data_IF_185188758310
#
_entry.id   IF_185188758310
#
_cell.length_a   1.000
_cell.length_b   1.000
_cell.length_c   1.000
_cell.angle_alpha   90.00
_cell.angle_beta   90.00
_cell.angle_gamma   90.00
#
_symmetry.space_group_name_H-M   'P 1'
#
loop_
_entity.id
_entity.type
_entity.pdbx_description
1 polymer ?
#
# COMPACT_ATOMS: atom_id res chain seq x y z
N UNK A 1 -2.17 -18.48 -38.71
CA UNK A 1 -0.40 -18.18 -38.10
C UNK A 1 -0.44 -16.79 -37.41
N UNK A 2 -0.08 -16.42 -35.92
CA UNK A 2 0.10 -15.23 -36.20
C UNK A 2 1.55 -14.42 -36.67
N UNK A 3 1.80 -13.46 -37.07
CA UNK A 3 3.07 -13.06 -37.58
C UNK A 3 3.97 -12.40 -36.00
N UNK A 4 4.71 -12.47 -36.18
CA UNK A 4 5.98 -12.07 -35.35
C UNK A 4 5.95 -10.73 -34.86
N UNK A 5 4.97 -9.96 -35.56
CA UNK A 5 4.95 -8.72 -34.93
C UNK A 5 3.47 -8.96 -33.65
N UNK A 6 2.38 -9.88 -34.13
CA UNK A 6 1.27 -9.99 -33.14
C UNK A 6 1.76 -10.66 -31.88
N UNK A 7 2.83 -11.52 -32.34
CA UNK A 7 3.46 -12.08 -31.23
C UNK A 7 4.09 -11.04 -29.92
N UNK A 8 4.84 -10.53 -30.65
CA UNK A 8 5.65 -9.49 -29.85
C UNK A 8 4.19 -8.50 -29.05
N UNK A 9 3.50 -8.12 -29.44
CA UNK A 9 2.44 -7.00 -29.24
C UNK A 9 1.60 -7.94 -27.83
N UNK A 10 1.64 -9.55 -28.52
CA UNK A 10 0.87 -10.27 -27.58
C UNK A 10 1.55 -10.24 -26.35
N UNK A 11 3.36 -10.83 -26.35
CA UNK A 11 4.14 -10.40 -25.18
C UNK A 11 3.94 -9.68 -24.34
N UNK A 12 3.75 -8.07 -25.02
CA UNK A 12 3.67 -7.43 -24.45
C UNK A 12 2.64 -7.23 -23.54
N UNK A 13 1.67 -7.28 -24.12
CA UNK A 13 0.40 -7.08 -23.39
C UNK A 13 0.46 -8.04 -21.80
N UNK A 14 0.61 -9.20 -22.40
CA UNK A 14 0.54 -10.17 -21.70
C UNK A 14 1.95 -9.95 -19.75
N UNK A 15 2.94 -9.41 -20.45
CA UNK A 15 3.99 -8.34 -19.62
C UNK A 15 3.33 -7.47 -18.69
N UNK A 16 2.32 -6.66 -19.35
CA UNK A 16 1.55 -5.48 -18.62
C UNK A 16 0.56 -5.99 -17.46
N UNK A 17 -0.07 -6.76 -18.14
CA UNK A 17 -1.16 -7.45 -17.38
C UNK A 17 -0.34 -8.17 -16.09
N UNK A 18 0.48 -8.75 -16.23
CA UNK A 18 1.07 -9.66 -15.15
C UNK A 18 1.95 -8.25 -13.85
N UNK A 19 2.13 -7.28 -14.42
CA UNK A 19 3.03 -6.23 -13.89
C UNK A 19 2.11 -5.12 -13.11
N UNK A 20 0.64 -5.59 -14.26
CA UNK A 20 -0.12 -4.75 -13.16
C UNK A 20 -1.29 -5.72 -12.37
N UNK A 21 -0.98 -6.61 -12.08
CA UNK A 21 -1.45 -8.31 -10.73
C UNK A 21 -2.81 -8.26 -11.77
N UNK A 22 -3.08 -7.87 -13.00
CA UNK A 22 -4.28 -8.63 -13.20
C UNK A 22 -4.21 -10.28 -13.39
N UNK A 23 -3.18 -10.70 -13.55
CA UNK A 23 -2.83 -12.32 -13.23
C UNK A 23 -1.65 -12.60 -12.36
N UNK A 24 -2.02 -13.39 -11.69
CA UNK A 24 -0.64 -14.36 -11.09
C UNK A 24 -0.69 -15.90 -11.71
N UNK A 25 0.51 -15.97 -11.37
CA UNK A 25 0.98 -17.48 -12.01
C UNK A 25 2.21 -18.43 -10.79
N UNK A 26 0.86 -19.16 -10.53
CA UNK A 26 1.58 -20.42 -9.53
C UNK A 26 2.13 -21.86 -10.46
N UNK A 27 3.32 -21.92 -10.02
CA UNK A 27 4.04 -23.15 -10.77
C UNK A 27 4.47 -24.37 -9.42
N UNK A 28 4.03 -25.87 -10.15
CA UNK A 28 5.04 -26.39 -8.36
C UNK A 28 6.37 -27.00 -9.25
N UNK A 29 7.07 -25.74 -9.77
CA UNK A 29 8.52 -26.26 -10.35
C UNK A 29 9.14 -24.66 -9.79
N UNK A 30 10.46 -25.05 -8.32
CA UNK A 30 10.94 -24.05 -7.69
C UNK A 30 11.96 -22.67 -8.41
N UNK A 31 12.81 -23.71 -9.91
CA UNK A 31 13.39 -22.74 -10.74
C UNK A 31 12.48 -21.60 -11.42
N UNK A 32 11.08 -22.07 -11.56
CA UNK A 32 10.09 -21.09 -12.75
C UNK A 32 10.00 -20.24 -11.32
N UNK A 33 9.53 -20.66 -10.34
CA UNK A 33 8.78 -20.02 -9.41
C UNK A 33 9.97 -18.74 -8.56
N UNK A 34 10.84 -18.96 -8.06
CA UNK A 34 12.22 -17.90 -7.51
C UNK A 34 11.93 -17.05 -9.26
N UNK A 35 12.10 -17.08 -10.59
CA UNK A 35 12.40 -16.46 -11.35
C UNK A 35 10.46 -15.48 -11.49
N UNK A 36 9.69 -15.76 -11.06
CA UNK A 36 8.28 -15.19 -11.54
C UNK A 36 8.09 -14.81 -9.59
N UNK A 37 8.95 -14.50 -8.46
CA UNK A 37 9.25 -14.13 -7.62
C UNK A 37 9.50 -12.68 -7.76
N UNK A 38 10.78 -12.66 -8.33
CA UNK A 38 12.05 -12.00 -9.25
C UNK A 38 11.38 -10.68 -9.74
N UNK A 39 10.12 -11.31 -10.44
CA UNK A 39 9.60 -10.44 -11.20
C UNK A 39 8.55 -10.11 -10.76
N UNK A 40 7.88 -10.20 -9.37
CA UNK A 40 6.62 -10.42 -8.54
C UNK A 40 5.34 -10.91 -9.32
N UNK A 41 4.91 -11.78 -9.85
CA UNK A 41 4.05 -12.34 -11.06
C UNK A 41 3.55 -13.55 -9.93
N UNK A 42 4.55 -13.87 -9.54
CA UNK A 42 3.63 -15.02 -8.49
C UNK A 42 2.98 -14.74 -6.56
N UNK A 43 2.55 -13.45 -6.46
CA UNK A 43 1.44 -13.12 -5.69
C UNK A 43 2.42 -13.12 -4.46
N UNK A 44 3.61 -13.11 -4.43
CA UNK A 44 4.48 -13.32 -3.31
C UNK A 44 4.41 -11.86 -2.44
N UNK A 45 4.55 -11.51 -1.38
CA UNK A 45 4.59 -10.21 -1.03
C UNK A 45 6.36 -10.22 -0.77
N UNK A 46 6.92 -9.52 -1.41
CA UNK A 46 8.00 -8.83 -1.15
C UNK A 46 8.41 -7.58 -0.01
N UNK A 47 9.03 -8.01 0.63
CA UNK A 47 9.99 -7.12 1.73
C UNK A 47 10.86 -6.84 1.61
N UNK A 48 11.81 -5.49 1.45
CA UNK A 48 12.88 -5.55 1.19
C UNK A 48 13.32 -5.20 3.06
N UNK A 49 14.41 -5.75 2.98
CA UNK A 49 15.53 -5.40 4.40
C UNK A 49 16.16 -3.97 3.97
N UNK A 50 16.32 -3.41 5.04
CA UNK A 50 17.10 -2.40 5.17
C UNK A 50 18.50 -2.79 6.42
N UNK A 51 19.61 -2.52 6.41
CA UNK A 51 20.36 -2.31 7.07
C UNK A 51 21.15 -0.78 7.42
N UNK A 52 21.63 -0.72 8.68
CA UNK A 52 22.04 0.29 8.62
C UNK A 52 21.48 2.25 8.32
N UNK A 53 21.36 2.76 9.47
CA UNK A 53 20.05 4.09 9.56
C UNK A 53 19.09 4.17 8.03
N UNK A 54 18.41 2.68 7.53
CA UNK A 54 17.57 2.38 6.79
C UNK A 54 16.76 1.95 7.36
N UNK A 55 15.49 2.38 6.91
CA UNK A 55 14.10 1.60 7.47
C UNK A 55 13.46 1.20 6.06
N UNK A 56 12.71 0.20 5.98
CA UNK A 56 12.19 -0.21 4.93
C UNK A 56 10.56 -0.04 5.39
N UNK A 57 9.78 0.03 5.10
CA UNK A 57 8.02 -0.09 5.00
C UNK A 57 7.75 -0.66 4.05
N UNK A 58 6.59 -1.31 4.55
CA UNK A 58 5.61 -2.28 3.60
C UNK A 58 3.86 -1.92 3.72
N UNK A 59 3.30 -1.38 2.79
CA UNK A 59 2.24 -1.23 2.66
C UNK A 59 1.10 -2.26 1.93
N UNK A 60 0.50 -3.64 3.07
CA UNK A 60 -0.49 -4.38 1.72
C UNK A 60 -1.39 -4.14 2.00
N UNK A 61 -2.53 -3.25 1.20
CA UNK A 61 -4.27 -3.37 1.53
C UNK A 61 -4.44 -3.92 0.75
N UNK A 62 -5.06 -5.00 1.46
CA UNK A 62 -6.11 -5.88 0.77
C UNK A 62 -7.88 -6.32 0.49
N UNK A 63 -8.42 -5.66 0.07
CA UNK A 63 -10.12 -5.87 -0.14
C UNK A 63 -10.64 -7.18 -0.69
N UNK A 64 -11.67 -8.04 0.06
CA UNK A 64 -12.16 -9.21 -0.28
C UNK A 64 -13.56 -8.84 -0.12
N UNK A 65 -14.45 -8.74 -1.35
CA UNK A 65 -16.01 -8.71 -1.39
C UNK A 65 -16.62 -9.75 -1.04
N UNK A 66 -17.40 -10.07 -0.17
CA UNK A 66 -18.45 -10.99 0.55
C UNK A 66 -19.49 -11.13 0.14
N UNK A 67 -19.73 -9.46 -0.39
CA UNK A 67 -21.68 -9.74 -1.11
C UNK A 67 -21.54 -7.93 -1.83
N UNK A 68 -22.66 -7.57 -2.95
CA UNK A 68 -22.35 -6.61 -4.05
C UNK A 68 -21.92 -6.98 -4.75
N UNK A 69 -22.19 -5.93 -5.75
CA UNK A 69 -21.16 -5.73 -7.25
C UNK A 69 -20.13 -5.33 -7.12
N UNK A 70 -18.78 -5.87 -7.44
CA UNK A 70 -17.15 -5.46 -7.40
C UNK A 70 -17.54 -4.92 -9.24
N UNK A 71 -16.97 -3.67 -9.13
CA UNK A 71 -16.81 -3.01 -10.26
C UNK A 71 -16.62 -1.47 -10.34
N UNK A 72 -16.98 -1.50 -11.38
CA UNK A 72 -16.65 0.19 -12.06
C UNK A 72 -17.53 1.33 -10.89
N UNK A 73 -18.90 0.75 -10.12
CA UNK A 73 -19.54 2.12 -9.29
C UNK A 73 -18.57 2.06 -7.58
N UNK A 74 -17.23 1.43 -7.06
CA UNK A 74 -16.72 1.07 -6.06
C UNK A 74 -15.66 2.19 -6.38
N UNK A 75 -15.51 3.09 -6.35
CA UNK A 75 -14.26 4.42 -6.35
C UNK A 75 -13.71 3.97 -4.85
N UNK A 76 -12.43 4.60 -4.83
CA UNK A 76 -11.15 4.01 -3.94
C UNK A 76 -10.31 5.13 -3.86
N UNK A 77 -9.82 5.64 -2.67
CA UNK A 77 -8.93 6.67 -2.57
C UNK A 77 -8.09 6.34 -1.55
N UNK A 78 -6.29 6.03 -1.57
CA UNK A 78 -5.70 5.55 -0.31
C UNK A 78 -5.08 7.37 -0.05
N UNK A 79 -4.64 7.03 1.26
CA UNK A 79 -3.79 8.15 2.07
C UNK A 79 -3.01 7.80 3.03
N UNK A 80 -1.68 7.60 2.35
CA UNK A 80 -0.73 7.06 3.68
C UNK A 80 0.43 8.46 4.11
N UNK A 81 0.32 8.48 5.21
CA UNK A 81 1.06 9.75 6.30
C UNK A 81 1.88 8.87 6.90
N UNK A 82 3.41 9.31 6.63
CA UNK A 82 4.25 9.20 7.79
C UNK A 82 4.96 9.86 8.29
N UNK A 83 5.17 10.00 9.08
CA UNK A 83 5.89 11.19 10.51
C UNK A 83 6.90 10.65 11.09
N UNK A 84 7.87 11.44 11.26
CA UNK A 84 9.58 10.93 11.64
C UNK A 84 9.31 11.71 13.42
N UNK A 85 9.49 10.95 14.17
CA UNK A 85 9.24 11.69 15.78
C UNK A 85 10.77 11.45 16.19
N UNK A 86 11.29 11.97 16.22
CA UNK A 86 12.83 11.56 17.13
C UNK A 86 13.17 9.75 16.71
N UNK A 87 12.68 8.82 18.08
CA UNK A 87 12.90 7.57 17.68
C UNK A 87 11.65 6.91 17.35
N UNK A 88 10.26 7.56 16.85
CA UNK A 88 9.06 7.14 16.61
C UNK A 88 8.91 7.45 15.32
N UNK A 89 8.81 6.07 14.25
CA UNK A 89 7.90 6.15 12.72
C UNK A 89 6.10 6.21 13.33
N UNK A 90 5.32 7.36 13.09
CA UNK A 90 3.92 7.35 12.83
C UNK A 90 3.57 6.75 11.63
N UNK A 91 2.59 6.12 11.39
CA UNK A 91 1.86 5.76 10.24
C UNK A 91 0.35 6.27 10.52
N UNK A 92 0.00 6.48 9.40
CA UNK A 92 -1.61 6.61 9.36
C UNK A 92 -1.84 6.18 8.12
N UNK A 93 -2.91 5.09 7.32
CA UNK A 93 -3.52 4.52 6.81
C UNK A 93 -4.85 5.31 6.43
N UNK A 94 -5.36 6.24 5.50
CA UNK A 94 -6.85 6.65 5.17
C UNK A 94 -6.75 5.25 3.92
N UNK A 95 -7.94 4.42 3.81
CA UNK A 95 -8.64 4.65 2.73
C UNK A 95 -10.19 4.84 2.60
N UNK A 96 -10.35 5.33 1.65
CA UNK A 96 -11.62 6.09 1.54
C UNK A 96 -12.57 5.14 0.61
N UNK A 97 -13.88 4.60 0.41
CA UNK A 97 -14.42 3.97 -0.39
C UNK A 97 -16.30 4.25 -0.24
N UNK A 98 -15.76 5.04 -2.05
CA UNK A 98 -17.85 5.23 -2.33
C UNK A 98 -18.26 4.30 -2.97
N UNK A 99 -19.34 4.11 -2.80
CA UNK A 99 -20.73 2.99 -3.42
C UNK A 99 -21.67 4.19 -3.92
N UNK A 100 -21.81 4.11 -5.34
CA UNK A 100 -22.25 4.77 -6.34
C UNK A 100 -23.62 3.62 -6.57
N UNK A 101 -23.59 2.29 -6.33
CA UNK A 101 -24.54 1.31 -6.60
C UNK A 101 -25.83 1.55 -5.94
N UNK A 102 -26.60 1.06 -6.31
CA UNK A 102 -28.03 0.62 -5.31
C UNK A 102 -27.75 -0.35 -4.54
N UNK A 103 -27.04 -0.86 -4.22
CA UNK A 103 -27.02 -2.34 -3.26
C UNK A 103 -25.74 -1.85 -2.42
N UNK A 104 -25.89 -2.92 -1.25
CA UNK A 104 -24.59 -2.60 0.13
C UNK A 104 -23.65 -3.12 -0.62
N UNK A 105 -22.25 -2.53 -0.55
CA UNK A 105 -21.07 -3.14 -0.63
C UNK A 105 -20.55 -3.69 0.71
N UNK A 106 -20.00 -4.66 0.58
CA UNK A 106 -19.49 -5.40 1.71
C UNK A 106 -18.58 -5.91 1.32
N UNK A 107 -17.52 -5.99 2.33
CA UNK A 107 -16.04 -6.15 2.13
C UNK A 107 -15.14 -6.55 4.09
N UNK A 108 -14.10 -7.91 3.10
CA UNK A 108 -13.55 -8.07 3.93
C UNK A 108 -12.05 -6.77 3.81
N UNK A 109 -11.98 -6.21 5.15
CA UNK A 109 -10.50 -5.29 4.48
C UNK A 109 -9.59 -5.77 5.45
N UNK A 110 -8.10 -6.46 4.87
CA UNK A 110 -6.89 -6.45 5.26
C UNK A 110 -5.78 -5.94 5.33
N UNK A 111 -5.17 -5.27 6.34
CA UNK A 111 -3.83 -4.26 5.89
C UNK A 111 -2.65 -5.65 6.53
N UNK A 112 -1.76 -5.56 6.19
CA UNK A 112 -0.19 -5.98 6.13
C UNK A 112 0.79 -5.22 6.47
N UNK A 113 1.63 -4.95 7.79
CA UNK A 113 2.34 -4.81 7.97
C UNK A 113 3.70 -5.61 8.35
N UNK A 114 4.73 -5.19 8.20
CA UNK A 114 5.86 -6.10 8.70
C UNK A 114 6.72 -5.97 10.32
N UNK A 115 7.07 -7.17 10.72
CA UNK A 115 7.94 -7.31 11.69
C UNK A 115 6.83 -7.34 13.09
N UNK A 116 6.52 -7.10 14.12
CA UNK A 116 6.38 -7.06 15.53
C UNK A 116 5.02 -5.91 15.66
N UNK A 117 5.03 -4.64 14.91
CA UNK A 117 4.48 -3.65 15.13
C UNK A 117 3.16 -3.94 14.32
N UNK A 118 1.88 -3.55 15.42
CA UNK A 118 0.20 -3.92 14.38
C UNK A 118 0.37 -2.95 14.79
N UNK A 119 -0.82 -2.56 13.83
CA UNK A 119 -2.08 -1.57 13.94
C UNK A 119 -2.68 -1.26 15.72
N UNK A 120 -2.30 -0.47 16.18
CA UNK A 120 -2.55 0.40 17.36
C UNK A 120 -4.20 0.75 17.57
N UNK A 121 -4.69 1.79 16.31
CA UNK A 121 -6.03 1.83 16.28
C UNK A 121 -6.57 1.94 15.17
N UNK A 122 -7.49 1.13 14.83
CA UNK A 122 -8.86 1.55 13.41
C UNK A 122 -9.84 2.30 13.78
N UNK A 123 -10.10 2.76 13.32
CA UNK A 123 -11.76 3.56 13.03
C UNK A 123 -12.31 3.95 11.93
N UNK A 124 -13.02 3.89 12.10
CA UNK A 124 -14.66 3.80 10.48
C UNK A 124 -15.03 5.02 10.87
N UNK A 125 -15.22 5.88 10.11
CA UNK A 125 -15.60 7.30 9.82
C UNK A 125 -16.80 7.38 8.42
N UNK A 126 -18.46 7.79 8.67
CA UNK A 126 -19.23 8.08 7.76
C UNK A 126 -19.88 9.39 8.01
N UNK A 127 -19.15 10.14 7.48
CA UNK A 127 -19.42 11.65 7.29
C UNK A 127 -18.97 12.43 8.25
N UNK A 128 -19.21 13.19 9.07
CA UNK A 128 -18.21 13.39 10.79
C UNK A 128 -18.37 12.56 11.41
N UNK A 129 -18.98 11.57 11.58
CA UNK A 129 -19.22 10.40 12.66
C UNK A 129 -17.62 9.57 12.67
N UNK A 130 -17.19 9.54 13.86
CA UNK A 130 -16.04 8.44 13.61
C UNK A 130 -15.85 7.36 14.64
N UNK A 131 -16.18 6.25 14.48
CA UNK A 131 -16.48 5.07 15.75
C UNK A 131 -14.65 4.30 15.21
N UNK A 132 -14.25 4.27 16.76
CA UNK A 132 -13.13 2.85 16.67
C UNK A 132 -13.97 1.61 16.68
N UNK A 133 -12.70 1.04 16.11
CA UNK A 133 -13.49 -0.03 15.71
C UNK A 133 -12.16 -1.42 16.06
N UNK A 134 -12.34 -2.57 16.78
CA UNK A 134 -11.65 -3.90 17.14
C UNK A 134 -11.30 -4.32 15.78
N UNK A 135 -10.11 -4.56 15.30
CA UNK A 135 -9.41 -4.98 14.66
C UNK A 135 -8.98 -6.85 14.53
N UNK A 136 -10.02 -7.69 13.74
CA UNK A 136 -8.86 -8.57 13.54
C UNK A 136 -7.96 -8.85 13.78
N UNK A 137 -6.57 -9.48 14.48
CA UNK A 137 -5.10 -9.49 14.20
C UNK A 137 -4.89 -11.30 14.11
N UNK A 138 -4.10 -11.27 13.17
CA UNK A 138 -3.34 -12.31 12.87
C UNK A 138 -1.73 -12.10 12.80
N UNK A 139 -1.02 -13.37 12.51
CA UNK A 139 0.95 -13.23 12.42
C UNK A 139 0.23 -14.35 10.89
N UNK A 140 1.10 -13.63 10.02
CA UNK A 140 1.43 -14.62 8.81
C UNK A 140 2.97 -14.29 8.24
N UNK A 141 3.58 -15.48 8.33
CA UNK A 141 5.09 -14.99 7.46
C UNK A 141 5.88 -14.03 8.01
N UNK A 142 5.87 -13.32 8.77
CA UNK A 142 6.56 -12.03 8.99
C UNK A 142 5.49 -10.86 9.00
N UNK A 143 4.56 -11.11 8.74
CA UNK A 143 3.83 -9.53 8.78
C UNK A 143 2.62 -10.35 9.48
N UNK A 144 2.28 -8.91 10.59
CA UNK A 144 1.05 -8.47 11.48
C UNK A 144 -0.23 -8.02 10.59
N UNK A 145 -1.43 -8.60 10.96
CA UNK A 145 -2.47 -8.34 9.75
C UNK A 145 -3.49 -7.96 10.62
N UNK A 146 -4.54 -6.78 10.40
CA UNK A 146 -5.11 -6.12 11.11
C UNK A 146 -6.36 -6.45 9.55
N UNK A 147 -7.42 -7.01 10.40
CA UNK A 147 -8.57 -7.11 9.91
C UNK A 147 -10.14 -6.51 9.87
N UNK A 148 -10.95 -6.22 9.00
CA UNK A 148 -12.30 -6.26 9.36
C UNK A 148 -13.06 -6.08 8.60
N UNK A 149 -14.80 -6.29 8.91
CA UNK A 149 -15.68 -6.05 7.89
C UNK A 149 -16.34 -4.92 8.01
N UNK A 150 -16.40 -4.13 6.36
CA UNK A 150 -16.96 -2.92 6.46
C UNK A 150 -18.12 -3.38 5.69
N UNK A 151 -19.19 -2.45 6.23
CA UNK A 151 -20.23 -2.11 5.07
C UNK A 151 -20.58 -0.84 4.15
N UNK A 152 -20.70 -0.87 2.80
CA UNK A 152 -20.76 0.57 2.59
C UNK A 152 -22.12 0.64 1.96
N UNK A 153 -22.98 1.08 2.51
CA UNK A 153 -24.37 1.53 1.88
C UNK A 153 -24.19 2.13 0.74
N UNK A 154 -25.88 1.51 -0.02
CA UNK A 154 -25.97 2.24 -1.25
C UNK A 154 -26.12 3.75 -1.45
N UNK A 155 -25.13 4.22 -2.44
CA UNK A 155 -25.17 5.81 -2.43
C UNK A 155 -24.26 6.41 -1.11
N UNK A 156 -23.38 5.93 -0.39
CA UNK A 156 -22.70 6.05 0.53
C UNK A 156 -21.35 5.82 0.36
N UNK A 157 -20.28 6.28 1.37
CA UNK A 157 -19.21 6.37 1.68
C UNK A 157 -18.56 6.08 3.04
N UNK A 158 -17.15 5.59 3.15
CA UNK A 158 -16.56 5.32 4.34
C UNK A 158 -15.15 5.73 4.14
N UNK A 159 -14.83 5.53 4.80
CA UNK A 159 -13.33 6.42 5.55
C UNK A 159 -12.68 4.97 6.64
N UNK A 160 -11.48 4.11 5.89
CA UNK A 160 -11.39 3.90 7.03
C UNK A 160 -10.02 3.69 7.37
N UNK A 161 -9.49 4.20 8.84
CA UNK A 161 -8.24 4.64 8.85
C UNK A 161 -7.79 3.72 9.90
N UNK A 162 -6.33 3.53 9.65
CA UNK A 162 -5.65 2.37 10.41
C UNK A 162 -4.13 3.33 10.82
N UNK A 163 -3.82 3.43 12.14
CA UNK A 163 -2.79 3.73 12.33
C UNK A 163 -2.28 2.77 13.50
N UNK A 164 -0.66 3.15 13.22
CA UNK A 164 0.54 2.32 13.50
C UNK A 164 1.56 3.14 13.87
N UNK A 165 2.58 2.45 14.70
CA UNK A 165 3.39 3.15 14.83
C UNK A 165 5.10 2.05 15.16
N UNK A 166 5.95 2.90 15.04
CA UNK A 166 6.94 1.54 15.21
C UNK A 166 8.33 2.40 15.73
N UNK A 167 9.47 1.62 16.13
CA UNK A 167 10.79 2.51 16.27
C UNK A 167 11.74 2.60 15.02
N UNK A 168 11.93 3.86 15.28
CA UNK A 168 12.91 3.99 14.08
C UNK A 168 14.59 4.58 14.50
N UNK A 169 15.50 3.70 13.97
CA UNK A 169 16.61 3.37 14.45
C UNK A 169 17.55 4.81 13.16
N UNK A 170 16.71 5.89 13.19
CA UNK A 170 17.61 7.47 12.71
C UNK A 170 18.46 7.34 13.03
N UNK A 171 19.65 8.01 12.85
CA UNK A 171 20.65 8.76 13.86
C UNK A 171 20.92 10.45 12.97
N UNK A 172 20.46 11.20 13.74
CA UNK A 172 20.80 12.42 13.28
C UNK A 172 22.16 13.00 12.89
N UNK A 173 23.20 12.43 12.97
CA UNK A 173 24.45 12.67 12.64
C UNK A 173 24.66 11.99 11.09
N UNK A 174 24.01 10.88 10.87
CA UNK A 174 24.44 10.26 9.48
C UNK A 174 23.33 10.56 8.78
N UNK A 175 23.62 9.82 7.50
CA UNK A 175 21.94 9.82 6.16
C UNK A 175 21.45 8.35 6.66
N UNK A 176 20.17 8.81 6.52
CA UNK A 176 19.52 8.32 6.61
C UNK A 176 18.70 7.79 5.64
N UNK A 177 18.17 6.73 5.73
CA UNK A 177 17.18 6.04 4.75
C UNK A 177 15.59 5.37 4.55
N UNK A 178 15.11 6.12 4.18
CA UNK A 178 13.03 5.32 3.93
C UNK A 178 12.88 5.38 2.81
N UNK A 179 12.82 3.39 3.10
CA UNK A 179 12.23 2.84 1.73
C UNK A 179 10.64 2.32 1.98
N UNK A 180 10.20 3.07 1.23
CA UNK A 180 8.62 2.66 0.69
C UNK A 180 8.06 1.59 0.06
N UNK A 181 7.44 0.39 0.55
CA UNK A 181 6.64 -0.24 -0.67
C UNK A 181 5.45 -0.61 -0.41
N UNK A 182 4.37 -0.11 -1.31
CA UNK A 182 3.09 -0.27 -1.36
C UNK A 182 2.59 -1.49 -2.28
N UNK A 183 2.02 -2.59 -1.77
CA UNK A 183 1.66 -3.87 -2.65
C UNK A 183 0.25 -3.16 -3.46
N UNK A 184 0.24 -3.85 -4.56
CA UNK A 184 -1.09 -3.74 -5.51
C UNK A 184 -1.80 -4.64 -5.09
N UNK A 185 -2.98 -4.64 -4.90
CA UNK A 185 -3.86 -5.71 -4.94
C UNK A 185 -4.56 -6.09 -6.05
N UNK A 186 -4.14 -7.47 -6.76
CA UNK A 186 -4.65 -8.05 -7.80
C UNK A 186 -6.48 -8.02 -7.83
N UNK A 187 -6.86 -7.39 -9.02
CA UNK A 187 -8.25 -7.31 -9.53
C UNK A 187 -8.97 -6.45 -9.36
N UNK A 188 -8.14 -5.20 -8.46
CA UNK A 188 -8.53 -4.04 -7.94
C UNK A 188 -7.49 -2.63 -9.36
N UNK A 189 -8.61 -2.27 -10.17
CA UNK A 189 -7.88 -1.51 -11.23
C UNK A 189 -7.40 -0.18 -10.14
N UNK A 190 -6.54 0.96 -10.60
CA UNK A 190 -6.58 2.21 -10.73
C UNK A 190 -6.61 2.90 -9.08
N UNK A 191 -6.36 2.31 -7.91
CA UNK A 191 -6.20 3.10 -6.99
C UNK A 191 -5.59 4.32 -6.71
N UNK A 192 -6.20 5.58 -6.74
CA UNK A 192 -5.76 6.93 -6.50
C UNK A 192 -4.97 7.12 -4.93
N UNK A 193 -3.35 7.19 -4.76
CA UNK A 193 -2.55 7.05 -3.74
C UNK A 193 -2.02 8.43 -3.75
N UNK A 194 -2.40 8.61 -2.55
CA UNK A 194 -1.46 10.36 -2.09
C UNK A 194 -0.64 10.07 -0.70
N UNK A 195 0.82 10.27 -1.01
CA UNK A 195 1.76 10.07 -0.07
C UNK A 195 1.95 11.42 0.79
N UNK A 196 2.26 11.12 2.26
CA UNK A 196 2.95 12.64 2.91
C UNK A 196 3.80 12.34 3.46
N UNK A 197 4.71 12.60 3.35
CA UNK A 197 5.93 12.07 4.38
C UNK A 197 6.01 14.05 5.07
N UNK A 198 6.00 13.95 6.87
CA UNK A 198 6.10 14.65 7.40
C UNK A 198 7.18 14.85 8.12
N UNK A 199 8.45 15.36 7.98
CA UNK A 199 9.82 15.61 8.39
C UNK A 199 10.08 16.83 8.88
N UNK A 200 10.35 17.33 9.97
CA UNK A 200 10.32 18.68 10.35
C UNK A 200 11.92 19.17 10.30
N UNK A 201 12.91 18.28 9.86
CA UNK A 201 14.06 18.57 10.38
C UNK A 201 15.12 18.52 8.81
N UNK A 202 14.41 17.99 7.83
CA UNK A 202 15.46 17.04 6.71
C UNK A 202 16.32 18.45 5.88
N UNK A 203 17.53 18.22 5.31
CA UNK A 203 18.44 18.81 4.88
C UNK A 203 18.72 17.73 4.10
N UNK A 204 19.25 18.71 2.59
CA UNK A 204 19.80 17.66 1.46
C UNK A 204 18.90 16.52 1.30
N UNK A 205 17.08 16.39 1.19
CA UNK A 205 16.52 15.58 0.48
C UNK A 205 16.77 14.82 -0.50
N UNK A 206 17.10 13.57 -0.88
CA UNK A 206 16.88 13.29 -2.22
C UNK A 206 15.72 12.03 -2.56
N UNK A 207 15.27 11.94 -3.14
CA UNK A 207 14.32 10.73 -3.79
C UNK A 207 14.17 10.34 -5.13
N UNK A 208 14.53 9.03 -4.94
CA UNK A 208 13.83 8.51 -6.73
C UNK A 208 12.63 8.91 -6.91
N UNK A 209 11.43 9.18 -6.12
CA UNK A 209 10.17 9.55 -6.41
C UNK A 209 10.25 10.95 -6.62
N UNK A 210 9.13 11.68 -7.58
CA UNK A 210 9.70 13.20 -7.36
C UNK A 210 8.60 13.95 -6.32
N UNK A 211 9.00 13.66 -5.25
CA UNK A 211 8.05 14.01 -4.04
C UNK A 211 8.28 16.33 -4.42
N UNK A 212 6.89 16.45 -4.17
CA UNK A 212 6.82 18.13 -4.13
C UNK A 212 6.83 18.38 -2.27
N UNK A 213 7.74 19.31 -2.50
CA UNK A 213 7.82 20.25 -0.49
C UNK A 213 6.76 21.11 -0.58
N UNK A 214 5.67 20.96 0.21
CA UNK A 214 4.81 22.00 0.39
C UNK A 214 4.85 23.17 1.83
N UNK A 215 4.80 24.12 1.47
CA UNK A 215 4.38 25.10 2.92
C UNK A 215 4.09 24.50 4.23
N UNK A 216 4.94 24.18 4.83
CA UNK A 216 5.07 23.64 6.11
C UNK A 216 5.90 22.16 6.45
N UNK A 217 6.93 21.74 5.66
CA UNK A 217 7.48 20.87 5.45
C UNK A 217 7.42 18.95 5.43
N UNK A 218 5.99 19.05 4.32
CA UNK A 218 5.68 17.75 4.04
C UNK A 218 6.07 17.81 2.69
N UNK A 219 6.23 16.77 2.46
CA UNK A 219 6.70 16.12 0.99
C UNK A 219 5.32 15.27 0.71
N UNK A 220 4.63 15.62 -0.92
CA UNK A 220 3.60 14.69 -1.36
C UNK A 220 4.30 14.42 -2.56
N UNK A 221 3.51 13.23 -2.88
CA UNK A 221 3.34 12.48 -3.89
C UNK A 221 1.95 11.84 -4.06
N UNK A 222 1.33 12.25 -5.27
CA UNK A 222 0.24 11.66 -6.06
C UNK A 222 0.38 10.78 -6.77
N UNK A 223 0.24 9.78 -6.95
CA UNK A 223 -0.24 8.82 -8.05
C UNK A 223 -1.12 7.39 -8.17
N UNK A 224 -1.55 6.77 -9.43
CA UNK A 224 -2.38 5.88 -9.24
C UNK A 224 -1.57 4.75 -9.22
N UNK A 225 -2.28 4.06 -8.25
CA UNK A 225 -1.53 2.20 -8.16
C UNK A 225 -2.25 1.44 -9.09
N UNK A 226 -1.35 1.46 -10.50
CA UNK A 226 -1.68 0.41 -11.36
C UNK A 226 -0.59 -1.03 -11.51
N UNK A 227 0.09 -0.50 -11.02
CA UNK A 227 1.58 -2.03 -10.01
C UNK A 227 1.96 -1.61 -9.06
N UNK A 228 3.06 -2.23 -8.02
CA UNK A 228 3.41 -2.65 -7.23
C UNK A 228 4.41 -1.01 -6.91
N UNK A 229 4.38 -0.18 -6.09
CA UNK A 229 4.94 1.48 -5.86
C UNK A 229 6.16 1.32 -4.67
N UNK A 230 7.40 1.49 -5.17
CA UNK A 230 8.16 1.56 -4.45
C UNK A 230 8.96 2.64 -4.58
N UNK A 231 9.28 3.28 -3.30
CA UNK A 231 9.94 4.93 -3.31
C UNK A 231 11.07 4.64 -2.52
N UNK A 232 12.33 5.04 -2.56
CA UNK A 232 13.38 5.58 -1.57
C UNK A 232 13.35 7.38 -1.35
N UNK A 233 13.87 7.46 -0.24
CA UNK A 233 14.11 8.98 0.33
C UNK A 233 15.32 8.49 1.22
N UNK A 234 16.07 10.01 0.73
CA UNK A 234 17.43 9.67 1.41
C UNK A 234 17.93 10.93 2.16
N UNK A 235 18.20 11.22 3.43
CA UNK A 235 18.50 12.56 4.05
C UNK A 235 19.22 12.39 5.30
N UNK A 236 19.80 13.86 5.38
CA UNK A 236 20.43 13.70 6.40
C UNK A 236 19.95 15.14 6.91
N UNK A 237 19.94 15.03 8.61
CA UNK A 237 19.40 16.13 10.08
C UNK A 237 20.34 17.26 9.64
#
# INVERSE_FOLDING_TARGET
QMSTSEKTELLSLLSESFDQKDFQIFVNNNKILDSLNDLGWDGSLTHQNCTNNCYSDFVGLFETTTEGESGSEIKRLMTLRVSFEEKLLKRKLIYYIENSSASDYKMNLRLFIPGENGVSKVEVSSGDKKQEVIADTERLRGYKISGLEVEVPPHGARAIIFNWEGESSFDSKEKNEYKLFIEKQSGIKDIPVEIEILENNIENFKSDTPYHLTNGGVFNYNTVLTHDFYSSIVWKN
#
